data_IF_429547466081
#
_entry.id   IF_429547466081
#
_cell.length_a   1.000
_cell.length_b   1.000
_cell.length_c   1.000
_cell.angle_alpha   90.00
_cell.angle_beta   90.00
_cell.angle_gamma   90.00
#
_symmetry.space_group_name_H-M   'P 1'
#
loop_
_entity.id
_entity.type
_entity.pdbx_description
1 polymer ?
#
# COMPACT_ATOMS: atom_id res chain seq x y z
N UNK A 1 11.09 1.59 -8.60
CA UNK A 1 9.81 2.01 -8.68
C UNK A 1 9.45 3.41 -7.35
N UNK A 2 8.84 4.42 -7.42
CA UNK A 2 8.84 5.09 -6.10
C UNK A 2 7.46 5.41 -6.07
N UNK A 3 6.75 5.55 -4.48
CA UNK A 3 5.63 5.66 -4.00
C UNK A 3 5.75 7.48 -3.47
N UNK A 4 4.24 7.86 -3.13
CA UNK A 4 3.98 8.77 -2.61
C UNK A 4 2.25 8.51 -1.77
N UNK A 5 2.27 8.79 -0.46
CA UNK A 5 1.58 8.37 0.27
C UNK A 5 1.08 8.82 1.58
N UNK A 6 -0.12 9.14 1.58
CA UNK A 6 -0.92 9.43 3.11
C UNK A 6 -0.57 8.43 4.17
N UNK A 7 -0.81 8.75 5.20
CA UNK A 7 -0.64 7.92 6.39
C UNK A 7 -1.75 7.10 6.42
N UNK A 8 -3.33 7.50 6.25
CA UNK A 8 -4.37 6.70 6.43
C UNK A 8 -4.05 4.97 6.57
N UNK A 9 -3.22 4.77 5.41
CA UNK A 9 -3.19 3.02 5.04
C UNK A 9 -2.24 2.66 6.31
N UNK A 10 -1.39 3.20 6.61
CA UNK A 10 -0.62 2.75 7.84
C UNK A 10 -1.67 2.90 9.68
N UNK A 11 -2.61 3.57 9.75
CA UNK A 11 -3.44 4.35 10.76
C UNK A 11 -4.98 2.90 10.73
N UNK A 12 -4.61 2.76 9.71
CA UNK A 12 -6.01 1.30 9.62
C UNK A 12 -6.02 0.71 10.46
N UNK A 13 -7.06 0.31 11.05
CA UNK A 13 -7.23 -0.77 12.60
C UNK A 13 -7.21 -2.26 11.63
N UNK A 14 -7.57 -3.27 12.49
CA UNK A 14 -7.51 -4.61 12.10
C UNK A 14 -6.72 -5.85 12.43
N UNK A 15 -6.61 -7.05 11.20
CA UNK A 15 -6.17 -7.92 11.56
C UNK A 15 -6.72 -8.65 13.14
N UNK A 16 -6.08 -9.91 13.67
CA UNK A 16 -7.10 -10.41 14.76
C UNK A 16 -6.68 -10.16 15.80
N UNK A 17 -6.04 -8.89 16.12
CA UNK A 17 -5.54 -8.04 17.57
C UNK A 17 -6.62 -6.77 17.30
N UNK A 18 -7.58 -6.31 15.98
CA UNK A 18 -7.58 -4.97 16.31
C UNK A 18 -6.33 -3.80 16.37
N UNK A 19 -5.25 -4.16 15.66
CA UNK A 19 -4.15 -3.19 15.96
C UNK A 19 -4.32 -2.62 14.40
N UNK A 20 -3.14 -1.48 14.64
CA UNK A 20 -3.07 -0.68 13.24
C UNK A 20 -2.08 -1.25 12.40
N UNK A 21 -2.51 -0.50 11.45
CA UNK A 21 -1.18 -1.60 10.29
C UNK A 21 0.29 -1.30 10.26
N UNK A 22 0.39 0.35 11.19
CA UNK A 22 1.61 0.68 11.16
C UNK A 22 2.26 0.98 9.78
N UNK A 23 3.08 2.38 9.83
CA UNK A 23 3.68 2.28 8.72
C UNK A 23 4.90 2.24 8.06
N UNK A 24 5.85 1.13 9.05
CA UNK A 24 6.90 0.04 8.83
C UNK A 24 5.99 -0.99 8.07
N UNK A 25 5.27 -1.61 8.53
CA UNK A 25 4.83 -2.86 7.53
C UNK A 25 4.08 -2.42 6.15
N UNK A 26 4.12 -1.13 5.93
CA UNK A 26 3.36 -0.80 4.29
C UNK A 26 4.18 -0.61 3.85
N UNK A 27 5.33 0.22 4.29
CA UNK A 27 6.78 0.03 3.54
C UNK A 27 7.34 -1.03 3.45
N UNK A 28 7.39 -2.22 4.40
CA UNK A 28 7.68 -3.61 3.61
C UNK A 28 6.41 -4.22 2.96
N UNK A 29 5.59 -3.97 3.00
CA UNK A 29 5.02 -4.40 1.72
C UNK A 29 4.90 -3.73 0.94
N UNK A 30 5.15 -2.57 0.36
CA UNK A 30 5.72 -1.73 -0.97
C UNK A 30 6.48 -2.64 -1.49
N UNK A 31 7.73 -2.74 -0.24
CA UNK A 31 9.06 -3.33 -0.98
C UNK A 31 8.72 -4.62 -1.18
N UNK A 32 7.92 -5.72 -0.66
CA UNK A 32 8.01 -6.38 -1.08
C UNK A 32 6.44 -7.25 -2.23
N UNK A 33 5.78 -5.84 -3.35
CA UNK A 33 5.24 -5.83 -4.35
C UNK A 33 5.97 -5.38 -5.47
N UNK A 34 7.53 -4.26 -5.15
CA UNK A 34 7.76 -3.37 -5.79
C UNK A 34 8.06 -3.77 -7.21
N UNK A 35 8.65 -5.30 -7.63
CA UNK A 35 8.94 -5.49 -8.75
C UNK A 35 7.87 -6.26 -9.32
N UNK A 36 6.50 -6.46 -9.28
CA UNK A 36 5.07 -6.55 -9.72
C UNK A 36 4.93 -5.65 -10.89
N UNK A 37 4.02 -6.39 -11.74
CA UNK A 37 3.30 -5.46 -12.55
C UNK A 37 2.50 -4.66 -12.04
N UNK A 38 2.33 -2.95 -12.13
CA UNK A 38 1.48 -2.34 -11.41
C UNK A 38 0.48 -2.55 -11.20
N UNK A 39 -0.38 -3.03 -12.38
CA UNK A 39 -2.05 -3.62 -12.04
C UNK A 39 -1.83 -4.53 -10.78
N UNK A 40 -0.84 -5.78 -10.95
CA UNK A 40 -1.12 -6.39 -9.76
C UNK A 40 -0.12 -6.08 -8.09
N UNK A 41 0.31 -4.95 -8.04
CA UNK A 41 0.68 -4.30 -7.06
C UNK A 41 -0.55 -3.19 -6.70
N UNK A 42 -1.70 -2.82 -7.21
CA UNK A 42 -2.49 -1.86 -6.68
C UNK A 42 -3.47 -3.31 -6.52
N UNK A 43 -3.75 -4.02 -7.18
CA UNK A 43 -4.26 -5.48 -6.38
C UNK A 43 -4.04 -5.63 -4.63
N UNK A 44 -2.87 -6.02 -5.54
CA UNK A 44 -2.22 -6.38 -3.90
C UNK A 44 -2.46 -5.21 -2.58
N UNK A 45 -2.13 -4.04 -2.96
CA UNK A 45 -2.37 -3.14 -2.11
C UNK A 45 -4.08 -2.95 -1.08
N UNK A 46 -4.93 -3.21 -2.05
CA UNK A 46 -6.11 -3.19 -2.08
C UNK A 46 -6.58 -4.59 -1.28
N UNK A 47 -6.05 -5.78 -1.61
CA UNK A 47 -6.72 -6.82 -1.04
C UNK A 47 -6.26 -6.88 0.60
N UNK A 48 -4.49 -6.30 0.40
CA UNK A 48 -4.18 -6.03 1.73
C UNK A 48 -4.90 -4.93 2.89
N UNK A 49 -4.92 -4.20 2.31
CA UNK A 49 -6.27 -3.23 3.12
C UNK A 49 -7.30 -3.84 3.20
N UNK A 50 -8.12 -4.16 2.64
CA UNK A 50 -9.11 -5.05 2.86
C UNK A 50 -9.15 -6.08 3.90
N UNK A 51 -8.39 -7.02 3.60
CA UNK A 51 -7.84 -8.13 4.43
C UNK A 51 -7.57 -7.75 5.68
N UNK A 52 -6.92 -6.83 6.03
CA UNK A 52 -6.06 -6.39 7.42
C UNK A 52 -7.58 -5.28 8.24
N UNK A 53 -8.30 -4.66 7.56
CA UNK A 53 -9.81 -3.68 8.16
C UNK A 53 -10.13 -4.58 8.47
N UNK A 54 -11.02 -5.79 7.45
CA UNK A 54 -11.52 -6.95 7.83
C UNK A 54 -13.13 -6.37 7.87
N UNK A 55 -13.62 -6.63 8.81
CA UNK A 55 -15.46 -5.81 9.04
C UNK A 55 -15.07 -4.39 10.11
N UNK A 56 -13.84 -3.86 10.41
CA UNK A 56 -13.62 -2.64 10.98
C UNK A 56 -13.79 -1.34 9.75
N UNK A 57 -14.82 -0.46 10.44
CA UNK A 57 -14.51 1.06 9.76
C UNK A 57 -12.76 1.70 8.95
N UNK A 58 -13.54 2.18 7.96
CA UNK A 58 -12.11 2.84 7.97
C UNK A 58 -11.70 4.16 8.37
N UNK A 59 -10.70 4.50 8.73
CA UNK A 59 -10.39 5.61 10.26
C UNK A 59 -9.88 6.69 9.39
N UNK A 60 -9.52 7.08 8.04
CA UNK A 60 -8.77 8.17 7.66
C UNK A 60 -8.93 7.77 6.04
N UNK A 61 -8.72 9.22 5.55
CA UNK A 61 -8.32 9.21 3.92
C UNK A 61 -7.60 8.18 3.55
N UNK A 62 -7.23 7.17 2.46
CA UNK A 62 -6.24 6.35 2.27
C UNK A 62 -5.91 7.23 0.85
N UNK A 63 -4.38 7.62 0.55
CA UNK A 63 -3.99 7.85 -0.78
C UNK A 63 -2.46 6.92 -1.10
N UNK A 64 -2.24 6.38 -2.32
CA UNK A 64 -1.14 5.75 -2.61
C UNK A 64 -0.95 6.20 -4.39
N UNK A 65 0.14 6.83 -4.40
CA UNK A 65 0.21 6.99 -5.43
C UNK A 65 1.74 6.06 -6.00
N UNK A 66 1.49 5.43 -6.94
CA UNK A 66 3.00 4.93 -7.39
C UNK A 66 3.07 4.93 -8.88
N UNK A 67 4.46 4.88 -9.02
CA UNK A 67 4.76 4.88 -10.26
C UNK A 67 6.59 4.72 -10.58
N UNK A 68 6.79 4.03 -11.84
CA UNK A 68 7.82 3.30 -12.49
C UNK A 68 8.68 4.48 -13.15
N UNK A 69 10.08 5.26 -13.19
CA UNK A 69 10.61 6.20 -13.94
C UNK A 69 11.47 5.24 -15.02
N UNK A 70 11.12 5.25 -16.19
CA UNK A 70 11.85 5.03 -17.42
C UNK A 70 12.56 5.62 -17.74
N UNK A 71 14.01 5.25 -18.06
CA UNK A 71 15.22 5.73 -18.61
C UNK A 71 15.23 5.86 -20.27
N UNK A 72 15.09 7.83 -20.38
CA UNK A 72 14.37 8.55 -21.78
C UNK A 72 15.59 7.92 -22.51
N UNK A 73 14.99 6.72 -23.53
CA UNK A 73 16.06 6.57 -24.45
C UNK A 73 16.69 7.47 -25.58
N UNK A 74 18.15 7.62 -25.40
CA UNK A 74 18.51 8.85 -26.14
C UNK A 74 18.69 8.32 -27.58
N UNK A 75 17.70 9.06 -27.99
CA UNK A 75 17.96 8.90 -29.75
C UNK A 75 19.16 9.72 -29.97
#
# INVERSE_FOLDING_TARGET
MFYVFSDGFGDQFGGPAGKKFMTNNFRDLLLSISDLPINEQQAKLENTFDEWKGGLEQVDDVLVIGFKIYPKNLE
#
